data_IF_339588629883
#
_entry.id   IF_339588629883
#
_cell.length_a   1.000
_cell.length_b   1.000
_cell.length_c   1.000
_cell.angle_alpha   90.00
_cell.angle_beta   90.00
_cell.angle_gamma   90.00
#
_symmetry.space_group_name_H-M   'P 1'
#
loop_
_entity.id
_entity.type
_entity.pdbx_description
1 polymer ?
#
# COMPACT_ATOMS: atom_id res chain seq x y z
N UNK A 1 -9.44 -17.82 -2.76
CA UNK A 1 -8.97 -18.29 -3.88
C UNK A 1 -9.78 -18.50 -4.80
N UNK A 2 -10.31 -17.40 -5.60
CA UNK A 2 -11.44 -17.22 -6.73
C UNK A 2 -10.70 -17.45 -7.90
N UNK A 3 -10.99 -18.27 -8.65
CA UNK A 3 -10.73 -18.80 -9.92
C UNK A 3 -10.82 -17.89 -10.90
N UNK A 4 -10.12 -17.14 -12.03
CA UNK A 4 -10.23 -16.26 -12.91
C UNK A 4 -10.76 -17.25 -14.25
N UNK A 5 -11.59 -16.87 -14.36
CA UNK A 5 -12.05 -17.91 -15.82
C UNK A 5 -12.16 -17.02 -16.61
N UNK A 6 -11.19 -17.25 -17.82
CA UNK A 6 -10.40 -17.04 -18.89
C UNK A 6 -11.77 -16.70 -19.95
N UNK A 7 -12.38 -16.27 -20.26
CA UNK A 7 -13.08 -16.02 -21.52
C UNK A 7 -12.53 -16.41 -22.94
N UNK A 8 -12.71 -17.46 -23.34
CA UNK A 8 -12.30 -17.84 -24.55
C UNK A 8 -13.12 -17.29 -25.92
N UNK A 9 -12.57 -16.62 -26.85
CA UNK A 9 -13.43 -15.79 -28.02
C UNK A 9 -13.82 -17.21 -28.84
N UNK A 10 -13.47 -18.35 -29.05
CA UNK A 10 -14.01 -19.52 -29.59
C UNK A 10 -15.42 -19.99 -29.23
N UNK A 11 -15.81 -19.96 -27.87
CA UNK A 11 -16.99 -21.08 -27.45
C UNK A 11 -17.89 -20.44 -28.53
N UNK A 12 -18.32 -22.05 -28.27
CA UNK A 12 -20.02 -22.46 -29.22
C UNK A 12 -21.29 -21.76 -29.20
N UNK A 13 -21.39 -20.93 -28.05
CA UNK A 13 -22.49 -20.06 -27.38
C UNK A 13 -22.26 -18.73 -28.62
N UNK A 14 -21.05 -17.96 -28.93
CA UNK A 14 -21.07 -17.16 -29.74
C UNK A 14 -21.31 -17.68 -31.28
N UNK A 15 -20.98 -18.81 -31.62
CA UNK A 15 -21.70 -19.15 -33.06
C UNK A 15 -22.93 -19.73 -33.25
N UNK A 16 -23.57 -19.93 -32.21
CA UNK A 16 -25.04 -20.31 -32.11
C UNK A 16 -25.83 -18.80 -31.99
N UNK A 17 -25.40 -17.68 -31.22
CA UNK A 17 -25.76 -16.95 -31.39
C UNK A 17 -25.56 -15.93 -32.34
N UNK A 18 -24.62 -15.80 -33.21
CA UNK A 18 -24.56 -15.44 -34.82
C UNK A 18 -25.33 -16.31 -35.69
N UNK A 19 -25.87 -16.93 -35.69
CA UNK A 19 -26.16 -18.13 -36.60
C UNK A 19 -28.41 -16.96 -36.34
N UNK A 20 -28.34 -16.91 -35.23
CA UNK A 20 -30.02 -17.12 -35.15
C UNK A 20 -29.76 -15.19 -35.06
N UNK A 21 -28.77 -14.33 -35.11
CA UNK A 21 -28.86 -12.76 -36.25
C UNK A 21 -28.95 -13.11 -37.17
N UNK A 22 -28.56 -14.34 -38.33
CA UNK A 22 -28.72 -14.09 -40.15
C UNK A 22 -30.04 -14.83 -40.37
N UNK A 23 -31.02 -15.37 -39.42
CA UNK A 23 -32.15 -15.29 -40.30
C UNK A 23 -32.96 -14.26 -40.17
N UNK A 24 -32.99 -12.87 -39.52
CA UNK A 24 -33.95 -12.44 -39.04
C UNK A 24 -33.58 -10.89 -39.73
N UNK A 25 -33.30 -11.26 -41.33
CA UNK A 25 -32.93 -10.06 -42.06
C UNK A 25 -33.88 -10.01 -43.48
N UNK A 26 -35.16 -10.74 -42.62
CA UNK A 26 -36.57 -11.21 -43.65
C UNK A 26 -37.63 -10.70 -43.40
N UNK A 27 -37.83 -9.78 -42.27
CA UNK A 27 -39.43 -9.25 -42.04
C UNK A 27 -39.18 -8.02 -41.38
N UNK A 28 -39.89 -7.45 -41.85
CA UNK A 28 -41.00 -5.62 -41.52
C UNK A 28 -41.07 -5.42 -40.03
N UNK A 29 -39.95 -4.83 -39.47
CA UNK A 29 -40.08 -4.10 -38.30
C UNK A 29 -41.31 -2.68 -38.68
N UNK A 30 -42.27 -2.59 -38.25
CA UNK A 30 -42.98 -1.08 -38.43
C UNK A 30 -42.18 -0.57 -37.87
N UNK A 31 -42.06 0.35 -38.59
CA UNK A 31 -41.81 2.01 -38.62
C UNK A 31 -42.55 2.93 -38.54
N UNK A 32 -43.50 3.05 -37.22
CA UNK A 32 -44.26 3.93 -37.05
C UNK A 32 -43.79 4.81 -35.83
N UNK A 33 -42.87 5.28 -35.99
CA UNK A 33 -42.30 6.40 -34.48
C UNK A 33 -42.49 7.83 -35.11
N UNK A 34 -42.86 8.16 -36.17
CA UNK A 34 -43.23 9.63 -36.87
C UNK A 34 -44.99 10.12 -37.25
N UNK A 35 -45.61 8.77 -36.31
CA UNK A 35 -46.82 9.86 -36.27
C UNK A 35 -47.70 10.27 -35.01
N UNK A 36 -46.88 10.57 -33.99
CA UNK A 36 -47.20 11.26 -33.04
C UNK A 36 -46.83 13.12 -32.80
N UNK A 37 -46.55 13.66 -33.81
CA UNK A 37 -46.70 15.06 -33.69
C UNK A 37 -47.26 15.34 -35.08
N UNK A 38 -48.89 15.34 -35.71
CA UNK A 38 -49.69 15.94 -35.60
C UNK A 38 -50.72 16.53 -34.99
N UNK A 39 -50.81 17.01 -33.92
CA UNK A 39 -51.97 17.62 -33.71
C UNK A 39 -51.60 18.95 -34.47
N UNK A 40 -51.91 18.59 -35.81
CA UNK A 40 -52.51 19.60 -36.89
C UNK A 40 -53.44 20.54 -35.97
N UNK A 41 -53.71 22.19 -35.90
CA UNK A 41 -54.54 22.68 -35.84
C UNK A 41 -55.58 22.48 -37.04
N UNK A 42 -56.86 22.33 -36.27
CA UNK A 42 -58.33 23.14 -36.71
C UNK A 42 -57.72 22.92 -38.03
N UNK A 43 -58.42 21.43 -38.52
CA UNK A 43 -59.41 21.75 -40.04
C UNK A 43 -60.32 20.62 -39.68
N UNK A 44 -61.15 21.22 -38.63
CA UNK A 44 -62.21 20.52 -39.53
C UNK A 44 -63.21 21.55 -40.80
N UNK A 45 -63.10 20.60 -41.77
CA UNK A 45 -63.56 20.97 -42.64
C UNK A 45 -65.10 20.47 -43.14
N UNK A 46 -66.04 20.79 -41.97
CA UNK A 46 -67.68 21.05 -41.89
C UNK A 46 -67.46 22.09 -42.93
N UNK A 47 -67.76 21.61 -44.59
CA UNK A 47 -68.67 22.13 -45.61
C UNK A 47 -69.73 21.44 -45.46
N UNK A 48 -70.43 21.36 -44.24
CA UNK A 48 -71.79 20.82 -44.76
C UNK A 48 -73.07 22.18 -44.50
N UNK A 49 -74.42 21.95 -45.29
CA UNK A 49 -74.98 23.49 -45.41
C UNK A 49 -75.60 23.17 -44.42
N UNK A 50 -75.23 24.17 -42.94
CA UNK A 50 -75.95 24.12 -41.89
C UNK A 50 -77.00 24.94 -41.75
N UNK A 51 -78.27 24.18 -41.73
CA UNK A 51 -79.35 25.02 -42.12
C UNK A 51 -79.41 26.31 -40.75
N UNK A 52 -80.40 27.01 -40.83
CA UNK A 52 -79.94 27.91 -39.76
C UNK A 52 -81.32 27.69 -38.76
N UNK A 53 -80.66 27.84 -37.49
CA UNK A 53 -81.45 28.16 -36.66
C UNK A 53 -80.96 29.48 -35.85
N UNK A 54 -81.27 30.47 -35.96
CA UNK A 54 -81.13 31.71 -36.13
C UNK A 54 -81.83 31.92 -34.27
N UNK A 55 -80.89 31.15 -33.21
CA UNK A 55 -81.33 31.66 -31.74
C UNK A 55 -80.87 33.29 -31.41
N UNK A 56 -81.65 33.95 -31.55
CA UNK A 56 -81.58 35.38 -31.04
C UNK A 56 -80.62 36.53 -31.94
N UNK A 57 -80.54 35.97 -33.18
CA UNK A 57 -80.19 36.93 -34.85
C UNK A 57 -78.91 36.84 -34.64
N UNK A 58 -77.99 35.99 -33.99
CA UNK A 58 -76.16 36.07 -34.64
C UNK A 58 -76.07 34.71 -34.82
N UNK A 59 -75.17 34.69 -35.48
CA UNK A 59 -74.45 33.74 -36.81
C UNK A 59 -73.88 32.71 -35.82
N UNK A 60 -73.62 31.27 -36.00
CA UNK A 60 -73.21 30.06 -35.62
C UNK A 60 -71.83 30.15 -35.34
N UNK A 61 -71.30 31.14 -36.04
CA UNK A 61 -69.85 31.52 -36.05
C UNK A 61 -69.62 32.15 -34.49
N UNK A 62 -70.50 32.97 -34.39
CA UNK A 62 -70.51 33.94 -33.46
C UNK A 62 -70.77 32.90 -31.64
N UNK A 63 -71.33 32.29 -31.28
CA UNK A 63 -71.80 31.49 -30.87
C UNK A 63 -70.59 30.54 -30.49
N UNK A 64 -70.01 29.70 -31.40
CA UNK A 64 -68.69 28.96 -31.12
C UNK A 64 -67.48 29.82 -31.00
N UNK A 65 -67.47 30.87 -31.04
CA UNK A 65 -66.43 31.84 -30.71
C UNK A 65 -66.27 32.38 -29.31
N UNK A 66 -67.83 32.42 -29.14
CA UNK A 66 -67.93 33.06 -27.69
C UNK A 66 -68.02 31.48 -26.35
N UNK A 67 -67.99 30.33 -27.02
CA UNK A 67 -67.80 29.34 -26.48
C UNK A 67 -66.34 29.09 -26.42
N UNK A 68 -65.27 28.85 -27.92
CA UNK A 68 -64.46 29.20 -27.61
C UNK A 68 -63.45 30.41 -26.35
N UNK A 69 -63.84 31.50 -26.68
CA UNK A 69 -63.51 32.17 -25.20
C UNK A 69 -63.74 31.91 -23.96
N UNK A 70 -65.21 31.08 -24.02
CA UNK A 70 -65.37 30.92 -22.24
C UNK A 70 -64.20 29.97 -22.10
N UNK A 71 -64.26 28.78 -22.70
CA UNK A 71 -63.15 28.23 -22.41
C UNK A 71 -61.62 28.25 -21.95
N UNK A 72 -61.04 29.38 -23.02
CA UNK A 72 -60.04 29.75 -22.74
C UNK A 72 -60.02 30.68 -21.17
N UNK A 73 -60.82 31.39 -21.07
CA UNK A 73 -61.02 32.13 -20.04
C UNK A 73 -61.67 31.17 -18.56
N UNK A 74 -61.82 29.83 -18.52
CA UNK A 74 -61.93 29.01 -17.90
C UNK A 74 -60.62 28.32 -17.72
N UNK A 75 -59.35 28.04 -18.79
CA UNK A 75 -58.67 27.50 -18.42
C UNK A 75 -57.46 28.62 -17.97
N UNK A 76 -57.73 30.00 -17.80
CA UNK A 76 -57.18 31.04 -17.39
C UNK A 76 -57.20 30.95 -15.95
N UNK A 77 -58.38 30.85 -16.01
CA UNK A 77 -59.29 30.98 -14.24
C UNK A 77 -58.78 29.96 -13.76
N UNK A 78 -58.67 28.98 -14.19
CA UNK A 78 -57.82 27.48 -13.69
C UNK A 78 -56.60 27.51 -13.82
N UNK A 79 -55.87 28.13 -14.00
CA UNK A 79 -54.61 28.24 -14.17
C UNK A 79 -53.91 27.47 -14.52
N UNK A 80 -54.43 26.84 -15.78
CA UNK A 80 -54.05 25.70 -16.26
C UNK A 80 -52.36 26.10 -17.06
N UNK A 81 -51.98 27.45 -17.27
CA UNK A 81 -50.83 27.61 -17.88
C UNK A 81 -49.38 27.70 -16.88
N UNK A 82 -50.04 27.87 -15.62
CA UNK A 82 -49.20 28.18 -14.56
C UNK A 82 -48.83 27.29 -14.23
N UNK A 83 -49.82 25.75 -13.87
CA UNK A 83 -49.29 24.80 -13.75
C UNK A 83 -48.53 24.04 -14.65
N UNK A 84 -48.83 24.44 -15.98
CA UNK A 84 -47.06 23.54 -16.88
C UNK A 84 -46.15 24.77 -16.74
N UNK A 85 -46.52 25.70 -16.37
CA UNK A 85 -44.76 26.52 -15.77
C UNK A 85 -44.46 25.82 -14.82
N UNK A 86 -44.85 25.75 -13.72
CA UNK A 86 -44.58 24.78 -12.79
C UNK A 86 -43.97 23.33 -12.69
N UNK A 87 -44.73 22.65 -13.86
CA UNK A 87 -44.41 21.54 -13.89
C UNK A 87 -42.33 21.51 -15.26
N UNK A 88 -42.38 22.27 -15.65
CA UNK A 88 -41.02 22.68 -16.45
C UNK A 88 -40.07 23.30 -15.44
N UNK A 89 -40.75 24.09 -14.66
CA UNK A 89 -39.28 24.57 -13.63
C UNK A 89 -39.30 23.68 -12.78
N UNK A 90 -39.97 22.50 -12.18
CA UNK A 90 -39.74 21.70 -11.20
C UNK A 90 -38.87 20.49 -11.94
N UNK A 91 -39.34 20.48 -13.45
CA UNK A 91 -37.67 19.25 -14.47
C UNK A 91 -36.32 20.09 -14.38
N UNK A 92 -36.32 21.36 -14.38
CA UNK A 92 -35.27 22.37 -14.73
C UNK A 92 -34.64 22.30 -13.47
N UNK A 93 -35.17 22.76 -12.29
CA UNK A 93 -34.83 22.22 -10.89
C UNK A 93 -34.19 20.63 -10.97
N UNK A 94 -34.80 19.79 -11.11
CA UNK A 94 -34.03 18.65 -10.90
C UNK A 94 -33.02 18.52 -11.55
N UNK A 95 -33.23 18.64 -13.26
CA UNK A 95 -32.13 18.40 -13.80
C UNK A 95 -30.70 19.49 -13.48
N UNK A 96 -31.11 20.84 -12.68
CA UNK A 96 -29.72 21.60 -12.21
C UNK A 96 -29.13 20.69 -10.97
N UNK A 97 -30.27 19.69 -10.03
CA UNK A 97 -29.89 19.28 -8.85
C UNK A 97 -29.13 18.20 -9.25
N UNK A 98 -29.46 17.25 -10.60
CA UNK A 98 -28.12 16.11 -10.67
C UNK A 98 -26.91 16.36 -11.20
N UNK A 99 -27.25 18.22 -12.34
CA UNK A 99 -25.89 18.45 -13.08
C UNK A 99 -25.15 18.91 -11.51
N UNK A 100 -25.41 19.32 -10.97
CA UNK A 100 -24.50 20.17 -9.30
C UNK A 100 -24.35 18.78 -8.45
N UNK A 101 -24.86 18.08 -8.39
CA UNK A 101 -24.67 16.74 -8.16
C UNK A 101 -23.31 15.44 -8.63
N UNK A 102 -23.72 15.58 -9.78
CA UNK A 102 -22.19 15.47 -11.02
C UNK A 102 -21.14 15.64 -10.64
N UNK A 103 -21.33 16.83 -10.81
CA UNK A 103 -20.21 18.22 -10.84
C UNK A 103 -19.44 18.00 -9.61
N UNK A 104 -20.03 18.05 -8.35
CA UNK A 104 -19.72 17.52 -6.75
C UNK A 104 -19.06 16.20 -6.58
N UNK A 105 -19.33 15.38 -7.26
CA UNK A 105 -18.93 13.76 -7.61
C UNK A 105 -17.91 13.98 -8.27
N UNK A 106 -17.80 14.29 -9.61
CA UNK A 106 -16.32 14.50 -10.39
C UNK A 106 -15.58 15.37 -9.66
N UNK A 107 -15.26 16.58 -8.82
CA UNK A 107 -14.91 17.18 -7.22
C UNK A 107 -14.06 16.24 -7.03
N UNK A 108 -15.09 15.48 -6.41
CA UNK A 108 -14.37 14.47 -5.26
C UNK A 108 -13.86 13.70 -5.53
N UNK A 109 -14.12 12.90 -6.74
CA UNK A 109 -13.58 12.13 -7.56
C UNK A 109 -11.74 12.52 -8.25
N UNK A 110 -11.69 13.70 -8.70
CA UNK A 110 -10.48 14.33 -9.05
C UNK A 110 -10.13 14.70 -7.82
N UNK A 111 -10.51 15.08 -6.20
CA UNK A 111 -9.80 15.98 -5.12
C UNK A 111 -9.11 14.38 -4.89
N UNK A 112 -9.44 13.32 -4.75
CA UNK A 112 -9.57 11.79 -3.92
C UNK A 112 -8.26 11.39 -5.04
N UNK A 113 -8.19 11.15 -6.58
CA UNK A 113 -6.99 10.72 -7.89
C UNK A 113 -6.09 11.54 -7.09
N UNK A 114 -6.36 12.75 -6.89
CA UNK A 114 -5.01 14.11 -6.53
C UNK A 114 -4.33 13.86 -5.21
N UNK A 115 -5.24 13.37 -4.33
CA UNK A 115 -5.07 12.45 -2.46
C UNK A 115 -4.65 11.11 -3.10
N UNK A 116 -4.15 10.50 -3.54
CA UNK A 116 -4.06 9.29 -4.01
C UNK A 116 -2.23 9.20 -4.56
N UNK A 117 -2.69 9.59 -5.93
CA UNK A 117 -1.73 10.42 -6.01
C UNK A 117 -0.47 11.01 -5.39
N UNK A 118 -0.47 12.02 -4.97
CA UNK A 118 -0.03 12.95 -3.31
C UNK A 118 0.58 11.56 -2.46
N UNK A 119 -0.26 11.33 -2.08
CA UNK A 119 0.29 9.63 -1.42
C UNK A 119 1.43 8.62 -1.82
N UNK A 120 0.65 8.30 -3.16
CA UNK A 120 2.01 7.25 -3.47
C UNK A 120 3.14 7.84 -3.73
N UNK A 121 2.91 9.61 -4.02
CA UNK A 121 4.60 9.99 -4.25
C UNK A 121 5.39 10.36 -3.03
N UNK A 122 4.31 10.27 -2.02
CA UNK A 122 5.10 10.95 -0.42
C UNK A 122 5.75 9.05 -0.13
N UNK A 123 5.10 8.40 -0.41
CA UNK A 123 5.70 6.78 0.38
C UNK A 123 6.73 5.98 -0.39
N UNK A 124 6.92 6.62 -1.76
CA UNK A 124 8.08 6.12 -2.90
C UNK A 124 9.42 7.16 -2.05
N UNK A 125 9.09 8.43 -1.92
CA UNK A 125 10.12 8.98 -1.17
C UNK A 125 10.46 8.92 0.07
N UNK A 126 9.00 8.53 0.78
CA UNK A 126 9.94 7.82 2.13
C UNK A 126 10.35 6.47 2.05
N UNK A 127 10.21 5.64 1.09
CA UNK A 127 10.16 3.93 0.58
C UNK A 127 12.10 4.33 0.22
N UNK A 128 12.22 5.46 -0.61
CA UNK A 128 13.83 5.62 -1.00
C UNK A 128 14.77 6.32 0.50
N UNK A 129 14.00 7.10 1.20
CA UNK A 129 14.71 7.44 2.19
C UNK A 129 15.28 6.90 3.24
N UNK A 130 14.07 5.71 3.45
CA UNK A 130 14.13 4.49 4.53
C UNK A 130 15.21 3.30 3.90
N UNK A 131 15.40 3.73 2.65
CA UNK A 131 16.36 2.81 1.84
C UNK A 131 17.36 3.55 2.19
N UNK A 132 17.99 4.52 2.11
CA UNK A 132 19.28 5.63 1.92
C UNK A 132 19.78 4.84 3.83
N UNK A 133 18.50 5.73 5.01
CA UNK A 133 18.69 5.56 5.74
C UNK A 133 19.56 3.83 6.56
N UNK A 134 18.91 2.92 5.65
CA UNK A 134 18.77 1.44 6.27
C UNK A 134 20.68 1.38 5.71
N UNK A 135 20.86 1.54 4.36
CA UNK A 135 22.11 1.39 4.13
C UNK A 135 23.30 1.74 4.93
N UNK A 136 22.88 3.45 5.21
CA UNK A 136 23.95 3.97 6.18
C UNK A 136 24.00 3.30 7.54
N UNK A 137 22.95 3.01 7.91
CA UNK A 137 23.20 2.12 9.24
C UNK A 137 23.28 0.77 9.04
N UNK A 138 23.44 0.06 8.37
CA UNK A 138 24.49 -1.34 7.92
C UNK A 138 25.80 -0.89 7.61
N UNK A 139 25.82 -0.28 6.96
CA UNK A 139 27.57 0.17 6.89
C UNK A 139 27.98 0.63 8.44
N UNK A 140 27.04 1.38 9.02
CA UNK A 140 27.27 2.11 10.21
C UNK A 140 27.94 0.71 11.41
N UNK A 141 27.06 -0.42 11.14
CA UNK A 141 26.85 -2.23 12.23
C UNK A 141 28.60 -2.30 11.51
N UNK A 142 28.32 -2.72 9.98
CA UNK A 142 29.53 -3.78 9.61
C UNK A 142 31.01 -2.74 9.90
N UNK A 143 31.08 -1.30 10.23
CA UNK A 143 32.11 -0.76 10.58
C UNK A 143 32.69 -0.80 12.42
N UNK A 144 31.44 -0.27 13.08
CA UNK A 144 31.15 -0.99 14.67
C UNK A 144 32.06 -2.59 14.30
N UNK A 145 31.46 -3.66 13.82
CA UNK A 145 31.40 -4.95 13.83
C UNK A 145 32.98 -5.28 13.47
N UNK A 146 33.56 -4.54 12.59
CA UNK A 146 35.01 -4.49 12.01
C UNK A 146 36.25 -4.10 13.27
N UNK A 147 35.26 -2.96 13.63
CA UNK A 147 36.32 -2.56 14.94
C UNK A 147 36.37 -3.14 16.27
N UNK A 148 35.59 -3.80 16.61
CA UNK A 148 34.86 -4.68 17.82
C UNK A 148 35.64 -5.98 17.26
N UNK A 149 35.82 -6.89 16.44
CA UNK A 149 36.40 -7.96 15.91
C UNK A 149 37.44 -7.35 16.10
N UNK A 150 38.66 -5.98 15.66
CA UNK A 150 39.74 -5.82 15.56
C UNK A 150 40.07 -6.29 17.20
N UNK A 151 39.25 -5.01 17.71
CA UNK A 151 39.75 -5.07 19.91
C UNK A 151 39.34 -6.41 20.17
N UNK A 152 38.79 -7.39 19.78
CA UNK A 152 38.61 -8.69 20.45
C UNK A 152 39.36 -9.43 19.82
N UNK A 153 39.95 -9.67 18.59
CA UNK A 153 41.39 -10.13 18.32
C UNK A 153 43.03 -9.63 19.40
N UNK A 154 42.97 -8.10 19.31
CA UNK A 154 44.03 -7.64 19.98
C UNK A 154 43.62 -7.89 21.61
N UNK A 155 42.79 -8.07 21.52
CA UNK A 155 42.87 -8.97 23.36
C UNK A 155 42.91 -9.79 23.37
N UNK A 156 42.44 -10.66 22.67
CA UNK A 156 42.94 -11.94 23.18
C UNK A 156 44.53 -12.36 22.36
N UNK A 157 45.32 -11.85 21.40
CA UNK A 157 46.47 -11.77 21.43
C UNK A 157 47.18 -11.28 22.74
N UNK A 158 46.72 -10.38 23.25
CA UNK A 158 47.30 -10.25 24.34
C UNK A 158 47.52 -10.90 25.54
N UNK A 159 45.90 -11.72 25.86
CA UNK A 159 46.00 -12.48 26.71
C UNK A 159 46.53 -14.08 26.55
N UNK A 160 46.94 -14.41 25.04
CA UNK A 160 47.83 -15.65 24.63
C UNK A 160 49.28 -15.11 24.84
N UNK A 161 49.82 -14.19 24.82
CA UNK A 161 51.10 -13.33 25.15
C UNK A 161 51.37 -13.06 26.47
N UNK A 162 50.59 -12.96 27.25
CA UNK A 162 50.53 -13.09 29.21
C UNK A 162 50.51 -14.48 29.67
N UNK A 163 50.25 -15.20 28.91
CA UNK A 163 49.66 -16.55 29.42
C UNK A 163 51.15 -17.33 28.65
N UNK A 164 51.54 -17.52 27.67
CA UNK A 164 53.33 -17.61 27.26
C UNK A 164 54.06 -16.91 27.90
N UNK A 165 54.17 -15.69 28.30
CA UNK A 165 54.96 -14.93 29.04
C UNK A 165 55.23 -15.80 30.72
N UNK A 166 53.88 -16.01 31.27
CA UNK A 166 53.77 -16.75 32.75
C UNK A 166 54.26 -17.92 32.79
N UNK A 167 53.89 -18.77 31.81
CA UNK A 167 54.21 -20.04 31.01
C UNK A 167 56.04 -20.21 31.32
N UNK A 168 56.52 -19.33 30.56
CA UNK A 168 58.05 -19.15 30.40
C UNK A 168 58.85 -19.53 31.72
N UNK A 169 58.08 -18.04 32.26
CA UNK A 169 58.72 -18.00 33.76
C UNK A 169 58.52 -19.56 34.61
N UNK A 170 57.46 -19.94 34.67
CA UNK A 170 57.27 -20.56 35.02
C UNK A 170 58.21 -21.89 34.69
N UNK A 171 58.30 -22.21 33.75
CA UNK A 171 59.53 -23.31 32.97
C UNK A 171 60.74 -23.10 33.40
N UNK A 172 61.17 -21.57 33.54
CA UNK A 172 62.31 -21.34 34.00
C UNK A 172 62.71 -21.30 35.36
N UNK A 173 61.90 -21.49 36.06
CA UNK A 173 61.98 -21.71 37.69
C UNK A 173 62.09 -23.20 37.58
N UNK A 174 61.17 -23.98 37.08
CA UNK A 174 61.22 -25.41 37.20
C UNK A 174 62.28 -26.16 36.53
N UNK A 175 63.00 -25.39 35.64
CA UNK A 175 64.46 -25.92 35.04
C UNK A 175 65.51 -25.71 36.04
N UNK A 176 65.39 -24.45 37.11
CA UNK A 176 66.04 -24.12 37.92
C UNK A 176 65.98 -25.05 39.11
N UNK A 177 64.93 -24.70 39.63
CA UNK A 177 64.78 -25.94 40.67
C UNK A 177 65.24 -27.64 40.48
N UNK A 178 65.25 -27.92 38.91
CA UNK A 178 65.42 -29.15 39.07
C UNK A 178 67.15 -29.24 38.66
N UNK A 179 68.33 -28.30 38.47
CA UNK A 179 69.51 -28.17 38.51
C UNK A 179 69.37 -28.15 39.28
N UNK A 180 69.04 -27.29 40.64
CA UNK A 180 69.70 -27.23 41.96
C UNK A 180 69.23 -28.62 42.56
N UNK A 181 68.42 -29.06 42.49
CA UNK A 181 67.72 -30.58 43.04
C UNK A 181 69.00 -31.80 42.09
N UNK A 182 69.20 -31.63 41.35
CA UNK A 182 70.21 -32.24 40.71
C UNK A 182 71.96 -32.21 40.98
N UNK A 183 72.79 -30.76 41.22
CA UNK A 183 73.25 -30.67 41.55
C UNK A 183 73.52 -31.22 43.34
N UNK A 184 72.14 -30.69 44.28
CA UNK A 184 72.49 -31.04 45.98
C UNK A 184 72.98 -32.88 46.01
N UNK A 185 72.05 -33.84 45.06
CA UNK A 185 71.96 -34.60 44.89
C UNK A 185 73.67 -35.66 44.70
N UNK A 186 74.11 -35.10 43.36
CA UNK A 186 75.33 -35.01 42.94
C UNK A 186 76.32 -34.70 44.30
N UNK A 187 76.26 -33.23 44.75
CA UNK A 187 76.88 -33.06 45.82
C UNK A 187 77.20 -33.93 47.45
N UNK A 188 75.63 -33.88 47.58
CA UNK A 188 75.60 -35.12 48.24
C UNK A 188 76.30 -36.59 48.24
N UNK A 189 76.03 -37.21 47.09
CA UNK A 189 76.76 -38.49 46.61
C UNK A 189 78.17 -38.46 46.48
N UNK A 190 78.84 -37.16 46.50
CA UNK A 190 80.20 -37.41 46.62
C UNK A 190 80.36 -37.11 48.09
N UNK A 191 79.88 -36.35 48.63
CA UNK A 191 80.01 -36.12 50.49
C UNK A 191 80.05 -37.73 50.94
N UNK A 192 78.96 -38.45 50.37
CA UNK A 192 78.94 -39.71 51.13
C UNK A 192 80.25 -40.60 50.74
N UNK A 193 80.92 -40.48 49.24
CA UNK A 193 81.71 -40.90 48.53
C UNK A 193 83.08 -40.70 49.71
N UNK A 194 82.85 -39.16 49.71
CA UNK A 194 84.35 -38.47 50.43
C UNK A 194 84.45 -38.44 52.26
N UNK A 195 83.19 -39.04 52.38
CA UNK A 195 83.72 -38.48 54.24
C UNK A 195 84.04 -39.64 54.72
N UNK A 196 85.31 -39.19 55.55
CA UNK A 196 85.68 -40.08 56.07
C UNK A 196 85.93 -39.74 57.78
N UNK A 197 86.10 -40.39 58.84
CA UNK A 197 86.77 -40.37 60.51
C UNK A 197 87.34 -38.45 60.67
N UNK A 198 87.79 -38.39 59.65
CA UNK A 198 88.73 -37.39 60.29
C UNK A 198 88.73 -36.10 59.17
N UNK A 199 87.49 -35.82 58.43
CA UNK A 199 86.52 -34.77 57.58
C UNK A 199 85.47 -34.68 58.95
N UNK A 200 85.01 -35.41 59.73
CA UNK A 200 84.23 -35.47 60.57
C UNK A 200 84.64 -34.55 61.70
N UNK A 201 85.94 -34.88 62.35
CA UNK A 201 86.62 -34.36 63.21
C UNK A 201 86.97 -32.92 63.33
N UNK A 202 87.04 -32.19 61.77
CA UNK A 202 87.49 -31.03 61.36
C UNK A 202 85.80 -30.12 61.11
N UNK A 203 84.88 -30.76 60.96
CA UNK A 203 83.65 -30.03 61.19
C UNK A 203 83.37 -30.11 62.93
N UNK A 204 83.46 -31.24 63.75
CA UNK A 204 82.89 -30.77 64.96
C UNK A 204 83.88 -29.81 65.78
N UNK A 205 85.27 -29.80 65.12
CA UNK A 205 85.76 -29.07 65.87
C UNK A 205 85.58 -27.45 64.98
N UNK A 206 85.19 -26.68 63.95
CA UNK A 206 84.49 -25.86 63.49
C UNK A 206 83.32 -25.25 64.10
N UNK A 207 82.51 -26.11 64.56
CA UNK A 207 81.27 -26.28 64.75
C UNK A 207 80.92 -25.51 66.10
N UNK A 208 81.76 -26.04 66.87
CA UNK A 208 82.69 -25.58 68.57
C UNK A 208 83.12 -24.56 68.24
N UNK A 209 84.38 -24.56 67.81
CA UNK A 209 84.84 -22.59 67.44
C UNK A 209 83.65 -21.73 67.05
N UNK A 210 82.50 -22.07 66.54
CA UNK A 210 81.40 -20.95 66.29
C UNK A 210 80.63 -20.59 66.90
N UNK A 211 80.91 -21.75 68.35
CA UNK A 211 79.54 -21.56 69.46
C UNK A 211 79.79 -20.66 70.19
N UNK A 212 81.59 -19.90 70.11
CA UNK A 212 82.43 -19.42 71.22
C UNK A 212 82.72 -18.07 70.58
#
# INVERSE_FOLDING_TARGET
MAEVQVIDPNDALVAHNLAEVSVQKGDSMPHTGGTALTTAAAEGAHNTPHAEPKGLGLDATVWVSLSMLAVIAIMIWKKVPAAIGKALDKKIAGIREQLDEAAALRAEAEALRAEYAAKTAAAEQEAATLLERARHEAEGIVAQAESDAAALVERRTRMAEDKIAAAERAAVQEVRAKAADAAAAAAAGLIAERHDAKADKGLVDRAIAGLN
#
